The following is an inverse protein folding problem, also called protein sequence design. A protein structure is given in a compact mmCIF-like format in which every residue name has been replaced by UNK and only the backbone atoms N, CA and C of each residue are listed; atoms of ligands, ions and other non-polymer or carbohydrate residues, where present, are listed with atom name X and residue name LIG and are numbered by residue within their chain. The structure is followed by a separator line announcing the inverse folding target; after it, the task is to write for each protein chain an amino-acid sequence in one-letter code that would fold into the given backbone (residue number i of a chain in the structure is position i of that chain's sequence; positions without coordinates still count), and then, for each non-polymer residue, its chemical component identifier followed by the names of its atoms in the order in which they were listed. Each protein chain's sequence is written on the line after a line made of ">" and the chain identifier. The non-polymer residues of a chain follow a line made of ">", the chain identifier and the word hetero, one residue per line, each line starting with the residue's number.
data_IF_997618862944
#
_entry.id   IF_997618862944
#
_cell.length_a   1.000
_cell.length_b   1.000
_cell.length_c   1.000
_cell.angle_alpha   90.00
_cell.angle_beta   90.00
_cell.angle_gamma   90.00
#
_symmetry.space_group_name_H-M   'P 1'
#
loop_
_entity.id
_entity.type
_entity.pdbx_description
1 polymer ?
#
# COMPACT_ATOMS: atom_id res chain seq x y z
N UNK A 1 14.16 -16.01 -6.03
CA UNK A 1 12.69 -15.91 -5.50
C UNK A 1 12.09 -14.95 -6.23
N UNK A 2 11.08 -15.73 -7.02
CA UNK A 2 10.00 -14.95 -8.50
C UNK A 2 9.10 -13.67 -7.76
N UNK A 3 9.17 -12.86 -8.36
CA UNK A 3 8.58 -11.76 -7.93
C UNK A 3 7.04 -11.76 -8.48
N UNK A 4 6.13 -12.77 -7.44
CA UNK A 4 4.60 -12.80 -7.41
C UNK A 4 3.62 -11.69 -8.13
N UNK A 5 4.46 -10.37 -8.35
CA UNK A 5 3.81 -9.54 -8.79
C UNK A 5 3.83 -9.13 -10.54
N UNK A 6 5.02 -10.32 -11.24
CA UNK A 6 5.76 -9.65 -12.32
C UNK A 6 5.45 -10.29 -13.44
N UNK A 7 4.58 -12.11 -12.79
CA UNK A 7 3.30 -12.75 -13.64
C UNK A 7 1.98 -11.64 -14.11
N UNK A 8 2.31 -11.47 -15.27
CA UNK A 8 1.03 -10.36 -15.97
C UNK A 8 0.12 -11.45 -16.24
N UNK A 9 0.15 -12.89 -16.62
CA UNK A 9 -0.81 -13.85 -17.10
C UNK A 9 -1.69 -14.28 -16.28
N UNK A 10 -1.03 -13.36 -14.44
CA UNK A 10 -2.02 -13.54 -13.88
C UNK A 10 -2.95 -12.69 -13.42
N UNK A 11 -2.82 -11.61 -14.17
CA UNK A 11 -4.00 -10.25 -13.48
C UNK A 11 -4.23 -9.55 -14.01
N UNK A 12 -5.37 -8.75 -14.20
CA UNK A 12 -6.24 -7.86 -15.13
C UNK A 12 -4.99 -6.94 -15.62
N UNK A 13 -4.88 -6.77 -16.85
CA UNK A 13 -4.16 -5.53 -17.49
C UNK A 13 -4.88 -4.32 -17.34
N UNK A 14 -4.78 -3.51 -16.77
CA UNK A 14 -5.34 -1.95 -16.70
C UNK A 14 -4.33 -0.83 -16.96
N UNK A 15 -4.48 -0.64 -18.32
CA UNK A 15 -3.53 0.41 -18.86
C UNK A 15 -3.63 1.44 -18.04
N UNK A 16 -3.29 2.61 -18.13
CA UNK A 16 -3.14 4.09 -17.87
C UNK A 16 -4.42 4.65 -18.44
N UNK A 17 -4.98 4.62 -19.90
CA UNK A 17 -6.13 5.07 -20.34
C UNK A 17 -7.34 4.46 -19.42
N UNK A 18 -7.20 3.18 -19.36
CA UNK A 18 -8.70 2.59 -18.78
C UNK A 18 -9.00 2.91 -17.05
N UNK A 19 -7.75 3.16 -16.52
CA UNK A 19 -7.39 3.85 -15.05
C UNK A 19 -8.13 5.16 -14.74
N UNK A 20 -7.51 6.10 -15.99
CA UNK A 20 -8.33 6.98 -15.55
C UNK A 20 -9.68 7.22 -16.24
N UNK A 21 -10.19 6.92 -17.30
CA UNK A 21 -11.24 6.61 -18.00
C UNK A 21 -12.43 6.08 -16.70
N UNK A 22 -11.90 5.27 -16.12
CA UNK A 22 -12.94 4.39 -14.59
C UNK A 22 -12.39 4.87 -13.74
N UNK A 23 -11.74 6.39 -13.14
CA UNK A 23 -11.54 7.39 -12.57
C UNK A 23 -11.16 6.16 -10.91
N UNK A 24 -10.47 5.34 -11.50
CA UNK A 24 -9.94 4.13 -10.45
C UNK A 24 -8.79 4.58 -9.26
N UNK A 25 -8.22 5.53 -9.70
CA UNK A 25 -7.01 6.05 -8.23
C UNK A 25 -7.39 7.76 -8.30
N UNK A 26 -7.84 8.08 -9.40
CA UNK A 26 -7.57 9.85 -9.41
C UNK A 26 -8.86 10.19 -10.41
N UNK A 27 -9.28 11.25 -10.32
CA UNK A 27 -10.23 11.85 -10.91
C UNK A 27 -9.94 12.12 -12.26
N UNK A 28 -10.85 12.83 -13.17
CA UNK A 28 -10.50 13.12 -14.56
C UNK A 28 -10.80 14.72 -14.55
N UNK A 29 -11.23 15.67 -13.56
CA UNK A 29 -11.47 16.58 -13.43
C UNK A 29 -10.88 17.81 -12.65
N UNK A 30 -9.68 17.01 -11.60
CA UNK A 30 -8.48 17.64 -10.78
C UNK A 30 -8.38 16.82 -10.29
N UNK A 31 -7.92 15.79 -10.96
CA UNK A 31 -6.61 14.85 -10.33
C UNK A 31 -6.84 14.28 -9.30
N UNK A 32 -7.42 14.62 -8.31
CA UNK A 32 -7.66 14.02 -6.84
C UNK A 32 -8.11 12.97 -6.72
N UNK A 33 -8.43 12.31 -5.54
CA UNK A 33 -8.78 11.40 -5.35
C UNK A 33 -10.33 11.20 -4.86
N UNK A 34 -11.05 12.39 -4.88
CA UNK A 34 -12.30 12.54 -4.65
C UNK A 34 -13.47 12.61 -6.04
N UNK A 35 -14.45 11.62 -5.64
CA UNK A 35 -15.25 10.56 -6.31
C UNK A 35 -14.09 9.28 -7.39
N UNK A 36 -13.30 9.20 -6.27
CA UNK A 36 -12.53 7.47 -6.91
C UNK A 36 -12.93 6.34 -6.80
N UNK A 37 -12.95 5.27 -7.34
CA UNK A 37 -12.92 3.70 -6.63
C UNK A 37 -11.93 3.69 -5.32
N UNK A 38 -11.23 4.48 -5.46
CA UNK A 38 -10.16 4.17 -4.15
C UNK A 38 -10.43 5.17 -3.41
N UNK A 39 -10.68 5.76 -3.16
CA UNK A 39 -12.05 6.90 -2.00
C UNK A 39 -13.04 6.02 -1.67
N UNK A 40 -13.62 5.28 -2.59
CA UNK A 40 -14.79 5.09 -2.41
C UNK A 40 -14.43 3.35 -1.23
N UNK A 41 -13.52 2.72 -1.89
CA UNK A 41 -13.23 1.56 -0.83
C UNK A 41 -11.95 2.06 -0.16
N UNK A 42 -11.27 2.95 0.09
CA UNK A 42 -10.17 2.82 1.05
C UNK A 42 -11.11 3.20 2.50
N UNK A 43 -10.80 2.37 3.42
CA UNK A 43 -11.14 1.81 4.97
C UNK A 43 -9.93 1.93 5.82
N UNK A 44 -8.60 1.65 4.52
CA UNK A 44 -7.26 1.07 5.24
C UNK A 44 -7.09 1.68 6.71
N UNK A 45 -6.73 1.46 7.90
CA UNK A 45 -5.91 2.01 8.81
C UNK A 45 -4.75 2.79 8.94
N UNK A 46 -3.70 1.79 8.11
CA UNK A 46 -2.48 2.28 8.07
C UNK A 46 -2.23 2.91 6.80
N UNK A 47 -0.99 3.58 6.46
CA UNK A 47 -0.20 4.12 5.73
C UNK A 47 0.31 3.07 4.69
N UNK A 48 0.44 1.69 5.23
CA UNK A 48 1.15 0.98 4.06
C UNK A 48 0.00 -0.09 3.84
N UNK A 49 -0.96 -0.14 4.61
CA UNK A 49 -2.54 -0.63 4.20
C UNK A 49 -2.95 -0.06 2.97
N UNK A 50 -2.71 1.35 2.46
CA UNK A 50 -3.41 2.38 1.94
C UNK A 50 -2.80 1.92 0.74
N UNK A 51 -1.17 1.88 0.37
CA UNK A 51 -0.24 1.10 -0.73
C UNK A 51 -0.58 0.45 -1.78
N UNK A 52 -1.13 -0.65 -0.25
CA UNK A 52 -1.33 -2.20 -0.81
C UNK A 52 -2.46 -2.15 -1.50
N UNK A 53 -3.65 -1.63 -0.64
CA UNK A 53 -5.14 -1.43 -1.75
C UNK A 53 -4.80 -0.98 -2.88
N UNK A 54 -4.38 0.58 -3.29
CA UNK A 54 -3.89 1.23 -4.61
C UNK A 54 -3.19 0.00 -5.19
N UNK A 55 -2.23 -0.64 -5.00
CA UNK A 55 -1.59 -1.66 -5.77
C UNK A 55 -2.67 -2.72 -6.25
N UNK A 56 -3.43 -3.35 -5.18
CA UNK A 56 -4.66 -4.63 -5.88
C UNK A 56 -5.73 -3.70 -6.45
N UNK A 57 -5.81 -2.68 -6.83
CA UNK A 57 -6.94 -2.04 -7.48
C UNK A 57 -6.36 -1.79 -8.64
N UNK A 58 -5.16 -1.85 -8.76
CA UNK A 58 -4.12 -1.38 -10.35
C UNK A 58 -3.95 -2.51 -10.77
N UNK A 59 -4.30 -3.69 -10.06
CA UNK A 59 -3.78 -5.18 -10.63
C UNK A 59 -4.88 -6.33 -9.98
N UNK A 60 -5.98 -6.29 -10.70
CA UNK A 60 -6.66 -6.92 -9.97
C UNK A 60 -6.12 -8.53 -10.45
N UNK A 61 -6.73 -9.77 -9.33
CA UNK A 61 -6.22 -10.78 -9.54
C UNK A 61 -7.42 -11.57 -10.89
N UNK A 62 -6.73 -12.35 -11.52
CA UNK A 62 -7.91 -13.31 -12.35
C UNK A 62 -7.81 -14.56 -12.39
N UNK A 63 -6.83 -15.34 -11.28
CA UNK A 63 -6.99 -16.50 -10.98
C UNK A 63 -8.19 -17.03 -9.80
N UNK A 64 -8.82 -17.48 -10.40
CA UNK A 64 -10.42 -17.82 -9.81
C UNK A 64 -9.98 -18.53 -8.35
N UNK A 65 -9.61 -18.97 -8.25
CA UNK A 65 -9.20 -19.65 -6.56
C UNK A 65 -8.41 -18.42 -5.53
N UNK A 66 -7.77 -17.59 -6.31
CA UNK A 66 -7.22 -16.56 -6.07
C UNK A 66 -8.24 -15.33 -5.13
N UNK A 67 -9.41 -15.51 -5.97
CA UNK A 67 -10.71 -14.84 -6.33
C UNK A 67 -11.64 -15.26 -4.88
N UNK A 68 -11.54 -16.27 -4.75
CA UNK A 68 -12.36 -16.81 -4.19
C UNK A 68 -11.82 -17.18 -2.56
N UNK A 69 -10.42 -16.82 -2.28
CA UNK A 69 -9.31 -17.13 -1.44
C UNK A 69 -10.01 -15.39 -0.73
N UNK A 70 -9.88 -14.77 -1.49
CA UNK A 70 -9.88 -13.22 -0.83
C UNK A 70 -11.51 -12.85 -0.25
N UNK A 71 -12.74 -13.15 -1.14
CA UNK A 71 -14.01 -13.42 -0.76
C UNK A 71 -14.27 -14.32 0.34
N UNK A 72 -13.62 -15.18 0.56
CA UNK A 72 -13.32 -15.84 1.97
C UNK A 72 -13.09 -15.73 2.83
N UNK A 73 -12.03 -14.87 3.00
CA UNK A 73 -11.13 -13.63 4.33
C UNK A 73 -12.39 -13.05 4.39
N UNK A 74 -12.85 -12.28 3.48
CA UNK A 74 -14.06 -11.65 3.84
C UNK A 74 -15.38 -11.55 4.84
N UNK A 75 -15.54 -12.79 3.80
CA UNK A 75 -16.55 -13.53 5.08
C UNK A 75 -16.16 -14.14 6.50
N UNK A 76 -14.87 -14.19 6.34
CA UNK A 76 -14.29 -14.89 7.54
C UNK A 76 -14.38 -13.46 8.84
N UNK A 77 -13.82 -12.61 7.97
CA UNK A 77 -13.86 -11.20 8.72
C UNK A 77 -15.06 -10.42 9.25
N UNK A 78 -16.19 -10.76 8.47
CA UNK A 78 -17.61 -9.97 8.35
C UNK A 78 -17.97 -11.08 9.67
N UNK A 79 -17.70 -12.28 10.03
CA UNK A 79 -18.84 -13.10 11.19
C UNK A 79 -17.87 -12.87 12.16
N UNK A 80 -16.86 -12.01 12.60
CA UNK A 80 -16.10 -11.46 14.00
C UNK A 80 -15.83 -10.17 14.20
N UNK A 81 -16.88 -9.37 14.17
CA UNK A 81 -16.77 -8.44 14.20
C UNK A 81 -16.48 -7.45 15.31
N UNK A 82 -17.16 -7.71 16.55
CA UNK A 82 -16.14 -7.57 17.87
C UNK A 82 -14.47 -7.66 17.68
N UNK A 83 -13.51 -8.25 17.59
CA UNK A 83 -13.06 -8.90 17.24
C UNK A 83 -11.92 -7.94 16.38
N UNK A 84 -12.84 -7.63 15.42
CA UNK A 84 -12.41 -7.00 13.92
C UNK A 84 -12.22 -5.37 14.34
N UNK A 85 -13.13 -5.00 15.20
CA UNK A 85 -13.03 -3.52 15.94
C UNK A 85 -11.41 -3.16 17.35
N UNK A 86 -11.74 -4.66 17.99
CA UNK A 86 -10.27 -4.22 18.79
C UNK A 86 -9.18 -4.33 17.48
N UNK A 87 -8.84 -5.04 17.07
CA UNK A 87 -7.86 -5.00 15.79
C UNK A 87 -8.00 -3.45 15.20
N UNK A 88 -8.84 -2.79 14.55
CA UNK A 88 -9.04 -1.79 14.03
C UNK A 88 -8.47 -0.56 14.99
N UNK A 89 -8.72 -0.80 16.47
CA UNK A 89 -7.69 0.32 17.08
C UNK A 89 -6.78 0.35 17.39
N UNK A 90 -5.79 -1.07 17.42
CA UNK A 90 -4.60 -1.29 17.36
C UNK A 90 -4.12 -1.21 16.24
N UNK A 91 -4.63 -0.78 14.85
CA UNK A 91 -3.71 -0.99 13.65
C UNK A 91 -3.75 0.97 13.78
N UNK A 92 -4.97 1.29 13.82
CA UNK A 92 -4.74 2.82 13.89
C UNK A 92 -3.78 3.75 14.81
N UNK A 93 -2.79 2.73 15.74
CA UNK A 93 -1.56 3.50 16.66
C UNK A 93 -0.28 3.07 15.85
N UNK A 94 -0.68 1.96 14.72
CA UNK A 94 0.53 1.64 13.76
C UNK A 94 1.05 3.20 13.33
N UNK A 95 2.67 3.64 13.44
CA UNK A 95 3.14 4.87 12.25
C UNK A 95 3.10 4.01 11.14
N UNK A 96 3.22 4.74 10.00
CA UNK A 96 4.09 4.11 8.70
C UNK A 96 5.35 3.34 8.94
N UNK A 97 5.14 2.07 9.48
CA UNK A 97 6.34 1.40 9.83
C UNK A 97 7.15 1.01 8.73
N UNK A 98 6.60 0.91 7.15
CA UNK A 98 7.42 0.39 6.01
C UNK A 98 8.87 1.72 6.06
N UNK A 99 8.07 2.61 5.98
CA UNK A 99 8.84 4.20 5.82
C UNK A 99 9.82 4.06 7.46
N UNK A 100 9.52 4.02 8.29
CA UNK A 100 10.26 3.93 9.25
C UNK A 100 11.45 2.90 9.26
N UNK A 101 11.04 1.90 8.90
CA UNK A 101 12.26 0.94 8.39
C UNK A 101 13.40 1.19 7.33
N UNK A 102 12.76 2.23 6.28
CA UNK A 102 14.06 2.63 5.41
C UNK A 102 14.67 3.39 6.07
N UNK A 103 13.83 4.42 7.07
CA UNK A 103 14.61 5.85 7.64
C UNK A 103 15.73 5.19 8.41
N UNK A 104 15.62 4.35 9.51
CA UNK A 104 16.14 3.48 10.66
C UNK A 104 17.68 2.83 9.65
N UNK A 105 17.24 2.48 8.69
CA UNK A 105 18.26 1.75 7.61
C UNK A 105 19.55 2.96 7.19
N UNK A 106 18.69 3.93 6.41
CA UNK A 106 19.24 4.75 5.83
C UNK A 106 20.45 5.77 7.45
N UNK A 107 19.83 5.28 8.21
CA UNK A 107 20.85 6.19 9.65
C UNK A 107 21.92 5.45 9.61
N UNK A 108 21.95 3.87 10.33
CA UNK A 108 22.60 3.14 10.50
C UNK A 108 23.26 1.81 9.84
N UNK A 109 23.34 2.56 8.31
CA UNK A 109 24.15 2.06 7.27
C UNK A 109 25.46 2.15 7.03
N UNK A 110 26.39 0.93 7.70
CA UNK A 110 27.69 1.29 7.60
C UNK A 110 28.13 1.42 6.45
N UNK A 111 28.03 1.33 5.45
CA UNK A 111 28.77 1.71 4.16
C UNK A 111 28.35 3.07 3.62
N UNK A 112 27.37 3.91 4.17
CA UNK A 112 27.35 5.49 4.22
C UNK A 112 28.15 6.55 5.08
N UNK A 113 28.44 5.48 6.25
CA UNK A 113 29.16 6.30 7.09
C UNK A 113 30.62 5.97 7.20
N UNK A 114 31.24 5.36 5.99
CA UNK A 114 32.80 5.25 6.14
C UNK A 114 33.18 6.33 4.90
N UNK A 115 32.14 7.19 3.80
CA UNK A 115 33.28 7.80 3.23
C UNK A 115 32.35 8.97 2.45
N UNK A 116 30.77 9.03 2.99
CA UNK A 116 29.91 9.58 2.26
C UNK A 116 30.07 11.13 2.87
N UNK A 117 29.91 12.29 1.65
CA UNK A 117 30.34 13.90 2.47
C UNK A 117 29.64 14.29 3.88
N UNK A 118 28.30 13.62 3.72
CA UNK A 118 27.08 13.66 4.74
C UNK A 118 27.85 13.69 6.39
N UNK A 119 28.94 12.45 5.90
CA UNK A 119 28.96 12.06 7.53
C UNK A 119 30.46 12.91 8.13
N UNK A 120 30.66 13.69 7.20
CA UNK A 120 31.83 15.27 7.68
C UNK A 120 31.17 16.56 7.95
N UNK A 121 29.62 16.78 7.56
CA UNK A 121 28.95 17.45 7.70
C UNK A 121 28.99 18.47 9.20
N UNK A 122 29.26 19.21 9.17
CA UNK A 122 28.83 19.99 10.67
C UNK A 122 27.86 20.99 10.71
N UNK A 123 26.98 20.13 11.61
CA UNK A 123 25.50 20.23 11.60
C UNK A 123 25.61 21.59 12.80
N UNK A 124 24.81 22.67 12.19
CA UNK A 124 24.40 23.74 13.17
C UNK A 124 22.83 23.99 14.05
N UNK A 125 22.03 22.61 13.38
CA UNK A 125 20.80 22.47 14.80
C UNK A 125 21.02 22.99 15.82
N UNK A 126 20.50 23.48 16.38
CA UNK A 126 19.99 23.67 18.14
C UNK A 126 18.80 23.22 18.13
#
# INVERSE_FOLDING_TARGET
>A
SSNFFAKTSQRMVLDGVTLTNLEILQNGTNGSTEGTLLEKLDRCFTPFGKRLLKQWLCAPVCNPFSINDRLNAVEDLMAVPEKMSEIGELLRKLPDLERLLSKIHCIGSPLKSQNHPDSRAVMYEE
#
